data_IF_275542588795
#
_entry.id   IF_275542588795
#
_cell.length_a   1.000
_cell.length_b   1.000
_cell.length_c   1.000
_cell.angle_alpha   90.00
_cell.angle_beta   90.00
_cell.angle_gamma   90.00
#
_symmetry.space_group_name_H-M   'P 1'
#
loop_
_entity.id
_entity.type
_entity.pdbx_description
1 polymer ?
#
# COMPACT_ATOMS: atom_id res chain seq x y z
N UNK A 1 17.60 10.71 -14.11
CA UNK A 1 16.27 10.22 -13.53
C UNK A 1 16.96 8.75 -12.97
N UNK A 2 16.98 9.23 -11.36
CA UNK A 2 17.76 7.61 -11.02
C UNK A 2 16.66 6.98 -10.73
N UNK A 3 16.75 6.07 -11.38
CA UNK A 3 16.30 5.05 -10.93
C UNK A 3 16.72 3.98 -9.52
N UNK A 4 16.14 4.29 -8.58
CA UNK A 4 16.41 4.05 -7.31
C UNK A 4 15.95 2.46 -7.49
N UNK A 5 17.17 1.70 -7.12
CA UNK A 5 16.73 0.12 -7.05
C UNK A 5 15.54 -0.59 -6.22
N UNK A 6 14.72 0.20 -5.28
CA UNK A 6 13.88 0.41 -4.65
C UNK A 6 12.69 -0.59 -5.00
N UNK A 7 12.31 -0.13 -6.48
CA UNK A 7 11.06 -1.02 -7.03
C UNK A 7 11.83 -1.96 -7.64
N UNK A 8 12.33 -3.35 -7.42
CA UNK A 8 12.68 -4.35 -7.87
C UNK A 8 12.17 -5.77 -7.22
N UNK A 9 11.54 -6.48 -8.23
CA UNK A 9 11.30 -7.77 -7.14
C UNK A 9 12.27 -8.53 -6.46
N UNK A 10 12.16 -9.08 -5.28
CA UNK A 10 13.21 -9.45 -4.96
C UNK A 10 12.74 -11.15 -4.73
N UNK A 11 11.81 -11.37 -5.27
CA UNK A 11 11.00 -13.04 -5.56
C UNK A 11 11.08 -13.34 -3.70
N UNK A 12 10.66 -12.41 -3.17
CA UNK A 12 10.12 -13.10 -1.63
C UNK A 12 9.44 -12.40 -1.41
N UNK A 13 7.63 -13.44 -0.79
CA UNK A 13 6.60 -12.77 -0.65
C UNK A 13 6.77 -12.27 1.27
N UNK A 14 6.13 -10.67 1.41
CA UNK A 14 6.81 -10.93 2.40
C UNK A 14 5.34 -11.29 3.38
N UNK A 15 4.20 -12.18 3.00
CA UNK A 15 3.31 -12.77 3.73
C UNK A 15 3.96 -13.79 4.24
N UNK A 16 4.91 -14.36 4.08
CA UNK A 16 5.94 -15.59 5.02
C UNK A 16 6.57 -15.05 6.32
N UNK A 17 6.44 -14.25 6.44
CA UNK A 17 6.79 -13.12 7.83
C UNK A 17 5.91 -12.14 8.70
N UNK A 18 5.22 -11.21 7.53
CA UNK A 18 3.85 -10.81 8.07
C UNK A 18 2.41 -11.72 7.97
N UNK A 19 2.03 -11.36 8.79
CA UNK A 19 0.51 -12.04 8.91
C UNK A 19 -0.52 -10.83 8.24
N UNK A 20 -1.03 -11.18 7.02
CA UNK A 20 -1.14 -10.42 5.86
C UNK A 20 -2.71 -11.03 6.22
N UNK A 21 -3.47 -11.70 6.91
CA UNK A 21 -4.81 -12.30 7.00
C UNK A 21 -5.87 -10.56 7.45
N UNK A 22 -6.77 -10.41 6.64
CA UNK A 22 -7.85 -10.00 6.75
C UNK A 22 -7.17 -8.65 5.90
N UNK A 23 -6.45 -8.44 4.97
CA UNK A 23 -5.97 -7.38 4.17
C UNK A 23 -6.12 -7.55 2.96
N UNK A 24 -6.69 -6.90 1.86
CA UNK A 24 -5.95 -6.72 0.77
C UNK A 24 -4.99 -5.94 0.05
N UNK A 25 -4.26 -5.85 -0.94
CA UNK A 25 -3.22 -4.68 -1.36
C UNK A 25 -3.72 -4.33 -2.27
N UNK A 26 -3.54 -3.10 -2.66
CA UNK A 26 -3.86 -1.94 -3.60
C UNK A 26 -2.31 -1.89 -4.98
N UNK A 27 -2.28 -2.15 -5.79
CA UNK A 27 -1.34 -1.82 -6.47
C UNK A 27 -1.26 -1.02 -7.59
N UNK A 28 0.09 -0.28 -7.68
CA UNK A 28 0.11 1.19 -8.89
C UNK A 28 0.00 0.51 -10.02
N UNK A 29 -0.72 -0.23 -10.21
CA UNK A 29 -1.07 -1.23 -11.65
C UNK A 29 -2.23 -1.67 -12.23
N UNK A 30 -2.37 -1.07 -13.78
CA UNK A 30 -4.20 -0.94 -14.24
C UNK A 30 -4.56 -2.13 -14.44
N UNK A 31 -5.61 -2.87 -13.68
CA UNK A 31 -6.40 -3.89 -14.09
C UNK A 31 -7.89 -3.20 -14.32
N UNK A 32 -8.06 -3.69 -16.00
CA UNK A 32 -9.39 -3.13 -16.36
C UNK A 32 -9.46 -1.48 -16.35
N UNK A 33 -10.53 -1.59 -15.95
CA UNK A 33 -10.94 0.29 -15.29
C UNK A 33 -10.16 0.57 -14.01
N UNK A 34 -9.59 0.04 -13.24
CA UNK A 34 -9.24 0.08 -11.63
C UNK A 34 -7.92 -0.36 -11.62
N UNK A 35 -7.48 -0.16 -10.53
CA UNK A 35 -5.74 -0.91 -10.13
C UNK A 35 -5.90 -2.55 -9.73
N UNK A 36 -4.59 -3.34 -10.19
CA UNK A 36 -4.92 -4.50 -9.60
C UNK A 36 -4.58 -4.61 -7.97
N UNK A 37 -5.67 -5.75 -7.77
CA UNK A 37 -5.89 -5.88 -6.25
C UNK A 37 -5.82 -7.45 -5.89
N UNK A 38 -4.63 -7.79 -4.96
CA UNK A 38 -4.67 -9.35 -4.84
C UNK A 38 -5.19 -9.22 -3.11
N UNK A 39 -5.45 -10.34 -2.88
CA UNK A 39 -6.54 -10.81 -2.07
C UNK A 39 -5.91 -12.28 -1.77
N UNK A 40 -6.77 -12.19 -0.02
CA UNK A 40 -7.22 -13.21 0.73
C UNK A 40 -5.40 -14.29 0.40
N UNK A 41 -5.66 -15.62 0.22
CA UNK A 41 -3.99 -16.36 0.21
C UNK A 41 -3.16 -16.43 -1.10
N UNK A 42 -3.59 -15.63 -2.13
CA UNK A 42 -2.67 -14.89 -3.08
C UNK A 42 -2.16 -14.75 -2.09
N UNK A 43 -2.47 -13.24 -1.47
CA UNK A 43 -1.16 -11.90 -0.80
C UNK A 43 -0.33 -12.88 0.05
N UNK A 44 -0.98 -14.11 0.75
CA UNK A 44 0.53 -14.54 1.34
C UNK A 44 1.43 -15.26 0.45
N UNK A 45 1.29 -15.40 -0.71
CA UNK A 45 2.83 -16.06 -1.35
C UNK A 45 3.08 -14.90 -2.30
N UNK A 46 2.43 -13.71 -2.27
CA UNK A 46 2.34 -12.35 -3.53
C UNK A 46 3.44 -11.59 -3.07
N UNK A 47 4.48 -11.19 -4.22
CA UNK A 47 5.53 -10.28 -4.66
C UNK A 47 5.69 -9.91 -5.92
N UNK A 48 5.76 -8.48 -5.92
CA UNK A 48 6.71 -7.90 -7.04
C UNK A 48 7.13 -6.72 -7.12
N UNK A 49 7.45 -5.89 -8.39
CA UNK A 49 8.46 -5.11 -7.89
C UNK A 49 7.81 -3.40 -7.24
N UNK A 50 6.34 -3.46 -6.87
CA UNK A 50 5.81 -2.58 -5.53
C UNK A 50 5.78 -3.09 -4.21
N UNK A 51 5.40 -4.50 -4.46
CA UNK A 51 5.39 -5.39 -3.11
C UNK A 51 5.81 -6.53 -2.80
N UNK A 52 7.07 -6.41 -1.95
CA UNK A 52 8.27 -7.63 -1.80
C UNK A 52 9.00 -7.64 -0.80
N UNK A 53 9.55 -8.45 -0.15
CA UNK A 53 9.70 -8.82 1.06
C UNK A 53 11.56 -8.18 1.13
N UNK A 54 12.20 -7.15 1.78
CA UNK A 54 13.57 -7.03 2.08
C UNK A 54 14.35 -8.24 2.80
N UNK A 55 16.17 -7.78 2.74
CA UNK A 55 16.77 -8.90 3.50
C UNK A 55 16.31 -9.41 5.23
N UNK A 56 15.67 -8.34 5.82
CA UNK A 56 15.44 -8.68 7.53
C UNK A 56 13.63 -9.10 7.40
N UNK A 57 12.85 -9.19 6.24
CA UNK A 57 11.82 -10.00 5.87
C UNK A 57 10.83 -8.60 5.94
N UNK A 58 10.99 -7.74 6.42
CA UNK A 58 10.01 -6.72 6.63
C UNK A 58 9.44 -6.34 4.89
N UNK A 59 8.63 -5.74 4.81
CA UNK A 59 7.25 -5.54 3.60
C UNK A 59 8.15 -4.13 2.99
N UNK A 60 8.36 -4.26 1.83
CA UNK A 60 8.92 -3.04 1.01
C UNK A 60 7.71 -2.30 0.36
N UNK A 61 7.46 -1.26 0.39
CA UNK A 61 6.04 -0.47 -0.22
C UNK A 61 6.79 -0.17 -1.27
N UNK A 62 6.64 0.25 -2.88
CA UNK A 62 7.50 0.77 -3.70
C UNK A 62 5.98 1.24 -4.95
N UNK A 63 5.94 2.88 -4.90
CA UNK A 63 5.00 3.35 -5.71
C UNK A 63 5.73 4.70 -6.77
N UNK A 64 5.60 4.13 -8.19
CA UNK A 64 6.14 5.04 -8.92
C UNK A 64 5.28 6.06 -9.11
N UNK A 65 5.55 7.28 -9.62
CA UNK A 65 4.70 8.36 -10.29
C UNK A 65 3.61 8.47 -10.76
N UNK A 66 3.89 7.81 -11.89
CA UNK A 66 3.07 7.72 -12.94
C UNK A 66 2.43 6.49 -12.95
N UNK A 67 2.33 5.63 -11.64
CA UNK A 67 1.34 4.69 -11.34
C UNK A 67 -0.07 4.82 -11.94
N UNK A 68 -0.80 3.47 -12.01
CA UNK A 68 -2.17 3.50 -12.09
C UNK A 68 -2.75 4.20 -10.56
N UNK A 69 -4.15 4.44 -10.93
CA UNK A 69 -4.67 4.89 -9.25
C UNK A 69 -6.42 4.43 -9.85
N UNK A 70 -7.22 4.75 -8.61
CA UNK A 70 -8.39 4.43 -8.66
C UNK A 70 -9.39 5.80 -8.53
N UNK A 71 -10.53 6.22 -9.11
CA UNK A 71 -11.43 6.79 -9.65
C UNK A 71 -11.74 8.11 -8.51
N UNK A 72 -11.26 8.61 -8.27
CA UNK A 72 -11.47 9.50 -6.97
C UNK A 72 -10.19 9.82 -6.36
N UNK A 73 -9.02 8.95 -6.81
CA UNK A 73 -7.71 9.45 -6.44
C UNK A 73 -6.51 10.47 -7.35
N UNK A 74 -5.93 10.51 -7.02
CA UNK A 74 -4.93 11.33 -7.60
C UNK A 74 -3.40 10.86 -7.51
N UNK A 75 -3.05 10.02 -6.65
CA UNK A 75 -1.75 9.45 -6.66
C UNK A 75 -2.31 7.89 -6.31
N UNK A 76 -0.97 7.01 -7.05
CA UNK A 76 -0.77 5.91 -6.96
C UNK A 76 -0.26 5.24 -5.90
N UNK A 77 -0.19 3.78 -5.64
CA UNK A 77 -0.48 3.43 -4.16
C UNK A 77 0.05 1.73 -4.47
N UNK A 78 0.84 1.57 -3.10
CA UNK A 78 1.38 0.33 -3.41
C UNK A 78 0.87 -0.12 -1.69
N UNK A 79 -0.46 -0.39 -1.11
CA UNK A 79 -0.80 0.14 -0.23
C UNK A 79 -1.68 -1.24 0.30
N UNK A 80 -2.06 -1.46 1.84
CA UNK A 80 -2.93 -2.83 2.61
C UNK A 80 -4.07 -2.07 2.79
N UNK A 81 -5.68 -2.75 2.15
CA UNK A 81 -6.74 -2.11 2.97
C UNK A 81 -7.38 -3.71 3.54
N UNK A 82 -7.95 -2.87 4.77
CA UNK A 82 -8.38 -3.85 5.78
C UNK A 82 -9.34 -4.53 5.25
N UNK A 83 -9.90 -5.88 5.34
CA UNK A 83 -11.24 -5.76 5.04
C UNK A 83 -12.24 -5.84 5.72
N UNK A 84 -12.21 -5.56 7.05
CA UNK A 84 -12.66 -5.42 7.88
C UNK A 84 -13.35 -3.70 7.95
N UNK A 85 -14.49 -3.28 7.97
CA UNK A 85 -14.74 -2.15 8.42
C UNK A 85 -15.39 -1.95 9.99
N UNK A 86 -15.17 -1.28 10.82
CA UNK A 86 -15.11 -0.94 11.99
C UNK A 86 -16.20 0.65 11.85
N UNK A 87 -17.25 0.46 12.94
CA UNK A 87 -17.96 1.45 13.65
C UNK A 87 -16.98 2.31 14.05
N UNK A 88 -17.18 3.67 14.12
CA UNK A 88 -16.80 4.53 15.28
C UNK A 88 -17.09 4.67 16.70
N UNK A 89 -16.61 5.17 17.77
CA UNK A 89 -16.94 4.11 18.85
C UNK A 89 -15.19 2.57 18.99
N UNK A 90 -15.88 2.89 20.80
CA UNK A 90 -14.41 1.71 21.21
C UNK A 90 -13.34 1.69 20.71
N UNK A 91 -12.64 0.78 20.92
CA UNK A 91 -10.96 0.63 20.89
C UNK A 91 -10.23 -0.44 19.76
N UNK A 92 -10.17 0.71 18.58
CA UNK A 92 -9.29 -0.11 17.31
C UNK A 92 -7.31 0.49 17.49
N UNK A 93 -6.96 0.02 16.95
CA UNK A 93 -5.71 0.09 17.07
C UNK A 93 -4.75 -0.52 15.94
N UNK A 94 -4.09 0.40 15.40
CA UNK A 94 -2.92 0.02 13.42
C UNK A 94 -1.42 0.47 14.56
N UNK A 95 -0.38 -0.32 14.57
CA UNK A 95 0.74 -0.61 15.49
C UNK A 95 1.44 -0.70 14.44
N UNK A 96 2.35 -0.57 13.76
CA UNK A 96 3.60 -0.19 12.43
C UNK A 96 4.99 0.46 12.71
N UNK A 97 5.95 -0.35 13.07
CA UNK A 97 7.39 -0.11 12.79
C UNK A 97 7.89 -0.09 11.12
N UNK A 98 8.13 1.03 10.57
CA UNK A 98 8.42 1.68 9.52
C UNK A 98 9.55 2.11 9.40
N UNK A 99 10.01 2.49 8.40
CA UNK A 99 11.32 3.29 7.65
C UNK A 99 11.02 3.84 6.25
N UNK A 100 10.82 5.06 6.31
CA UNK A 100 11.31 5.93 4.99
C UNK A 100 12.59 5.68 4.14
N UNK A 101 12.56 4.84 3.14
CA UNK A 101 13.45 4.87 2.37
C UNK A 101 14.01 5.83 1.30
N UNK A 102 12.90 6.10 0.60
CA UNK A 102 12.26 7.37 0.13
C UNK A 102 11.70 7.99 -0.14
N UNK A 103 11.61 9.59 -0.37
CA UNK A 103 10.27 10.12 -0.88
C UNK A 103 10.32 10.95 -2.40
N UNK A 104 9.72 11.16 -2.85
CA UNK A 104 9.12 11.32 -4.15
C UNK A 104 10.18 12.86 -4.28
N UNK A 105 10.76 13.26 -5.06
CA UNK A 105 11.71 14.71 -5.09
C UNK A 105 10.72 15.43 -6.16
N UNK A 106 9.75 15.20 -6.64
CA UNK A 106 8.67 15.90 -7.69
C UNK A 106 8.07 16.84 -6.94
N UNK A 107 8.07 18.11 -7.62
CA UNK A 107 7.51 19.36 -7.23
C UNK A 107 6.53 19.34 -6.72
N UNK A 108 5.48 18.40 -7.91
CA UNK A 108 4.11 18.27 -7.11
C UNK A 108 3.72 17.04 -6.06
N UNK A 109 4.34 16.06 -6.42
CA UNK A 109 4.09 15.19 -5.27
C UNK A 109 5.12 14.80 -4.33
N UNK A 110 5.35 15.85 -3.02
CA UNK A 110 6.55 15.51 -2.28
C UNK A 110 5.56 14.88 -0.99
N UNK A 111 4.94 14.39 -0.87
CA UNK A 111 3.98 13.48 0.35
C UNK A 111 3.77 12.05 -0.17
N UNK A 112 4.03 11.16 1.32
CA UNK A 112 3.47 9.94 0.78
C UNK A 112 2.54 10.24 1.83
N UNK A 113 1.77 8.98 2.41
CA UNK A 113 0.64 8.99 3.22
C UNK A 113 1.64 7.24 3.83
N UNK A 114 1.72 7.16 5.20
CA UNK A 114 2.04 5.87 5.59
C UNK A 114 1.48 5.16 6.59
N UNK A 115 -0.14 5.38 6.84
CA UNK A 115 -1.14 5.05 7.49
C UNK A 115 -2.40 5.75 6.88
N UNK A 116 -3.37 5.05 7.51
CA UNK A 116 -4.90 5.92 7.35
C UNK A 116 -6.40 5.03 8.21
N UNK A 117 -6.71 6.25 8.37
CA UNK A 117 -8.36 5.49 8.39
C UNK A 117 -9.11 6.31 7.57
N UNK A 118 -9.89 5.28 6.95
CA UNK A 118 -10.82 5.93 5.20
C UNK A 118 -12.37 5.66 5.70
N UNK A 119 -13.45 6.37 6.01
CA UNK A 119 -14.66 6.17 6.46
C UNK A 119 -15.45 5.69 5.08
N UNK A 120 -16.32 4.55 4.81
CA UNK A 120 -17.41 4.23 3.77
C UNK A 120 -18.47 4.97 3.65
N UNK A 121 -18.64 5.50 2.15
CA UNK A 121 -19.77 6.21 1.86
C UNK A 121 -18.75 7.56 1.72
N UNK A 122 -19.02 7.83 0.42
CA UNK A 122 -18.38 9.30 0.03
C UNK A 122 -18.54 10.57 0.20
N UNK A 123 -19.06 10.76 1.62
CA UNK A 123 -19.45 12.17 2.48
C UNK A 123 -17.93 12.01 3.70
N UNK A 124 -17.04 10.57 3.62
CA UNK A 124 -16.46 10.91 5.14
C UNK A 124 -14.90 9.95 3.91
N UNK A 125 -14.52 10.65 3.39
CA UNK A 125 -13.37 10.32 2.39
C UNK A 125 -11.94 9.85 2.96
N UNK A 126 -11.52 10.67 4.31
CA UNK A 126 -10.20 10.29 5.01
C UNK A 126 -10.67 10.50 6.18
N UNK A 127 -10.63 10.17 7.52
CA UNK A 127 -10.31 10.41 9.03
C UNK A 127 -8.83 10.87 9.08
N UNK A 128 -8.28 10.34 9.26
CA UNK A 128 -6.82 10.30 9.39
C UNK A 128 -5.88 9.92 8.40
N UNK A 129 -4.89 10.29 8.26
CA UNK A 129 -3.66 10.16 7.30
C UNK A 129 -2.54 10.75 7.77
N UNK A 130 -1.61 10.05 8.18
CA UNK A 130 -0.13 9.53 8.68
C UNK A 130 0.70 9.86 7.59
#
# INVERSE_FOLDING_TARGET
>A
IVTSNFCSDTHSAPGHKLNLKGWKLQLPTHCGSGVCEVDGDKLKSYHDKYFHASGDGAATFCVPLNGAHTGGSHYPRSELREHHNFKLGGSHSLKAKMKILSVSRHHSKKETIVGQIHGEGGKFSSLVKL
#
